data_IF_011852219778
#
_entry.id   IF_011852219778
#
_cell.length_a   1.000
_cell.length_b   1.000
_cell.length_c   1.000
_cell.angle_alpha   90.00
_cell.angle_beta   90.00
_cell.angle_gamma   90.00
#
_symmetry.space_group_name_H-M   'P 1'
#
loop_
_entity.id
_entity.type
_entity.pdbx_description
1 polymer ?
#
# COMPACT_ATOMS: atom_id res chain seq x y z
N UNK A 1 -10.31 44.33 24.60
CA UNK A 1 -9.25 43.30 24.94
C UNK A 1 -9.75 42.11 24.35
N UNK A 2 -8.09 41.81 23.54
CA UNK A 2 -8.30 39.88 23.56
C UNK A 2 -8.81 39.10 24.25
N UNK A 3 -9.12 37.52 24.46
CA UNK A 3 -8.99 36.69 25.80
C UNK A 3 -8.05 36.23 25.58
N UNK A 4 -6.75 36.45 26.13
CA UNK A 4 -6.43 35.71 26.05
C UNK A 4 -5.53 33.89 25.72
N UNK A 5 -6.40 33.16 26.79
CA UNK A 5 -7.17 31.74 25.81
C UNK A 5 -7.59 31.68 24.78
N UNK A 6 -8.28 32.59 23.99
CA UNK A 6 -8.73 32.56 22.29
C UNK A 6 -7.28 32.60 21.38
N UNK A 7 -6.42 33.50 21.87
CA UNK A 7 -5.22 34.02 21.30
C UNK A 7 -3.93 32.87 21.14
N UNK A 8 -4.36 32.13 22.66
CA UNK A 8 -3.60 30.57 22.90
C UNK A 8 -4.06 29.52 21.57
N UNK A 9 -5.30 29.07 21.83
CA UNK A 9 -6.05 28.38 20.99
C UNK A 9 -5.94 28.62 19.56
N UNK A 10 -5.86 30.30 18.86
CA UNK A 10 -5.67 30.54 17.66
C UNK A 10 -4.32 30.08 17.42
N UNK A 11 -3.10 30.58 17.95
CA UNK A 11 -1.70 29.46 17.82
C UNK A 11 -2.03 28.63 17.78
N UNK A 12 -2.15 27.62 18.68
CA UNK A 12 -2.40 26.31 18.72
C UNK A 12 -2.81 25.95 17.40
N UNK A 13 -3.80 26.12 16.76
CA UNK A 13 -4.42 25.89 15.79
C UNK A 13 -4.04 25.53 14.56
N UNK A 14 -3.21 27.13 14.94
CA UNK A 14 -2.25 27.50 13.39
C UNK A 14 -0.88 26.94 13.05
N UNK A 15 -0.72 26.31 14.50
CA UNK A 15 0.96 26.25 14.33
C UNK A 15 0.62 24.36 13.70
N UNK A 16 -0.73 23.90 14.31
CA UNK A 16 -1.17 22.01 13.99
C UNK A 16 -1.53 22.45 12.09
N UNK A 17 -2.36 23.14 12.14
CA UNK A 17 -2.55 23.58 10.29
C UNK A 17 -1.46 23.23 9.75
N UNK A 18 -0.24 24.67 9.90
CA UNK A 18 0.91 24.79 9.66
C UNK A 18 1.76 22.80 9.66
N UNK A 19 1.80 22.20 10.71
CA UNK A 19 2.47 21.18 10.43
C UNK A 19 1.94 20.03 9.78
N UNK A 20 0.54 19.93 9.60
CA UNK A 20 -0.28 19.06 9.09
C UNK A 20 0.07 19.55 7.27
N UNK A 21 0.53 20.73 6.90
CA UNK A 21 0.63 20.94 5.52
C UNK A 21 1.94 21.11 4.90
N UNK A 22 2.79 21.31 6.13
CA UNK A 22 4.35 20.51 5.78
C UNK A 22 4.06 19.09 5.81
N UNK A 23 3.67 18.38 6.34
CA UNK A 23 3.51 17.06 6.35
C UNK A 23 2.60 16.62 5.03
N UNK A 24 2.03 16.75 4.63
CA UNK A 24 1.49 16.57 3.13
C UNK A 24 1.73 16.94 2.03
N UNK A 25 2.69 18.39 2.10
CA UNK A 25 3.49 19.08 1.02
C UNK A 25 4.41 18.21 0.72
N UNK A 26 5.45 17.84 1.59
CA UNK A 26 6.84 17.17 1.57
C UNK A 26 6.74 16.00 1.78
N UNK A 27 6.72 15.13 0.45
CA UNK A 27 6.66 13.45 0.41
C UNK A 27 7.57 12.94 1.38
N UNK A 28 7.52 12.04 2.10
CA UNK A 28 8.58 11.04 2.57
C UNK A 28 9.40 10.52 1.61
N UNK A 29 11.04 10.80 1.67
CA UNK A 29 12.11 10.42 0.76
C UNK A 29 12.28 8.92 1.17
N UNK A 30 12.78 8.26 -0.02
CA UNK A 30 13.49 6.87 0.14
C UNK A 30 14.40 7.17 0.53
N UNK A 31 15.29 6.69 1.83
CA UNK A 31 16.54 6.46 2.40
C UNK A 31 17.27 5.58 2.03
N UNK A 32 16.86 4.24 2.45
CA UNK A 32 18.01 3.02 2.13
C UNK A 32 16.72 1.80 2.29
N UNK A 33 16.97 0.75 1.61
CA UNK A 33 16.52 -0.59 1.69
C UNK A 33 15.68 -0.89 3.56
N UNK A 34 16.73 -0.58 4.22
CA UNK A 34 16.43 -0.76 5.63
C UNK A 34 14.70 -0.55 6.11
N UNK A 35 14.89 1.17 5.77
CA UNK A 35 13.86 1.86 5.65
C UNK A 35 12.63 1.34 5.22
N UNK A 36 12.33 1.15 4.50
CA UNK A 36 11.43 0.14 3.57
C UNK A 36 11.34 -0.93 4.15
N UNK A 37 12.03 -2.07 4.77
CA UNK A 37 11.80 -3.11 5.42
C UNK A 37 11.18 -3.15 6.72
N UNK A 38 11.75 -1.94 7.30
CA UNK A 38 10.84 -1.76 9.06
C UNK A 38 9.85 -0.92 8.86
N UNK A 39 9.16 -0.13 7.47
CA UNK A 39 8.20 0.16 7.20
C UNK A 39 6.88 -0.97 7.02
N UNK A 40 7.59 -2.06 6.69
CA UNK A 40 6.32 -3.28 5.98
C UNK A 40 6.72 -4.19 7.77
N UNK A 41 7.62 -4.52 8.46
CA UNK A 41 7.47 -5.07 9.60
C UNK A 41 6.83 -3.76 10.81
N UNK A 42 6.32 -2.99 10.53
CA UNK A 42 5.70 -1.79 11.35
C UNK A 42 4.34 -2.41 11.08
N UNK A 43 3.72 -2.46 9.47
CA UNK A 43 2.48 -2.42 9.52
C UNK A 43 2.22 -3.91 9.38
N UNK A 44 2.77 -5.06 9.54
CA UNK A 44 2.50 -6.16 9.67
C UNK A 44 2.38 -6.53 11.27
N UNK A 45 3.51 -5.28 12.33
CA UNK A 45 3.23 -5.66 13.65
C UNK A 45 1.64 -5.24 13.65
N UNK A 46 1.08 -4.37 13.12
CA UNK A 46 -0.09 -3.81 13.60
C UNK A 46 -0.84 -4.28 12.61
N UNK A 47 -1.32 -5.64 11.83
CA UNK A 47 -2.31 -6.06 11.35
C UNK A 47 -2.67 -5.30 10.02
N UNK A 48 -2.42 -3.59 10.40
CA UNK A 48 -3.43 -2.33 9.28
C UNK A 48 -3.29 -2.85 7.84
N UNK A 49 -2.27 -3.78 7.16
CA UNK A 49 -3.04 -4.04 5.85
C UNK A 49 -3.44 -5.72 5.80
N UNK A 50 -3.03 -6.13 6.32
CA UNK A 50 -3.77 -7.58 6.43
C UNK A 50 -5.57 -7.05 6.83
N UNK A 51 -5.77 -6.32 7.61
CA UNK A 51 -6.92 -5.91 8.05
C UNK A 51 -7.80 -5.18 6.71
N UNK A 52 -6.83 -4.23 5.98
CA UNK A 52 -8.00 -3.81 4.91
C UNK A 52 -7.65 -4.23 3.37
N UNK A 53 -6.60 -4.86 3.17
CA UNK A 53 -5.60 -5.17 2.47
C UNK A 53 -6.11 -6.99 1.82
N UNK A 54 -6.09 -7.57 2.79
CA UNK A 54 -6.09 -8.37 2.74
C UNK A 54 -5.01 -9.50 2.46
N UNK A 55 -4.84 -10.04 1.68
CA UNK A 55 -3.89 -10.95 1.20
C UNK A 55 -2.67 -10.61 0.09
N UNK A 56 -2.85 -9.61 -0.17
CA UNK A 56 -2.33 -8.91 -1.58
C UNK A 56 -1.94 -8.05 -0.81
N UNK A 57 -0.39 -7.05 -1.14
CA UNK A 57 -0.13 -5.98 -0.55
C UNK A 57 0.18 -5.33 -1.92
N UNK A 58 -0.91 -4.74 -3.07
CA UNK A 58 -0.36 -4.53 -4.19
C UNK A 58 -1.96 -3.66 -4.66
N UNK A 59 -1.41 -3.34 -5.82
CA UNK A 59 -2.70 -2.60 -6.39
C UNK A 59 -3.59 -3.40 -7.31
N UNK A 60 -5.02 -3.15 -7.65
CA UNK A 60 -5.92 -4.19 -8.46
C UNK A 60 -6.18 -3.91 -10.14
N UNK A 61 -6.46 -5.25 -10.83
CA UNK A 61 -6.99 -4.79 -12.34
C UNK A 61 -8.42 -4.51 -12.27
N UNK A 62 -9.00 -3.90 -12.98
CA UNK A 62 -9.86 -3.51 -12.68
C UNK A 62 -11.03 -3.72 -14.32
N UNK A 63 -10.28 -4.47 -15.06
CA UNK A 63 -10.63 -4.84 -16.26
C UNK A 63 -9.96 -3.62 -17.37
N UNK A 64 -10.47 -3.79 -18.73
CA UNK A 64 -10.37 -3.11 -19.85
C UNK A 64 -11.00 -2.86 -20.88
N UNK A 65 -11.69 -1.95 -20.52
CA UNK A 65 -11.97 -0.75 -20.11
C UNK A 65 -12.11 -1.05 -18.47
N UNK A 66 -11.85 -0.54 -17.56
CA UNK A 66 -11.59 -0.36 -15.99
C UNK A 66 -13.16 0.04 -15.67
N UNK A 67 -13.68 -0.99 -14.64
CA UNK A 67 -15.17 -1.79 -14.14
C UNK A 67 -14.68 -1.51 -12.59
N UNK A 68 -16.38 -0.53 -11.88
CA UNK A 68 -16.25 -1.10 -10.46
C UNK A 68 -16.10 -2.89 -9.82
N UNK A 69 -15.51 -2.98 -9.40
CA UNK A 69 -14.96 -4.75 -9.06
C UNK A 69 -14.77 -4.11 -7.38
N UNK A 70 -15.09 -5.19 -6.45
CA UNK A 70 -14.85 -5.41 -5.45
C UNK A 70 -12.86 -5.29 -5.07
N UNK A 71 -12.46 -4.49 -4.26
CA UNK A 71 -11.25 -4.39 -4.35
C UNK A 71 -10.17 -5.56 -3.78
N UNK A 72 -10.44 -6.43 -3.11
CA UNK A 72 -9.87 -7.38 -2.93
C UNK A 72 -9.93 -8.95 -4.15
N UNK A 73 -10.75 -8.38 -4.45
CA UNK A 73 -10.86 -9.16 -6.00
C UNK A 73 -9.98 -8.77 -7.19
N UNK A 74 -9.79 -7.63 -6.99
CA UNK A 74 -9.37 -6.52 -7.96
C UNK A 74 -7.72 -6.97 -7.88
N UNK A 75 -7.40 -7.28 -6.88
CA UNK A 75 -5.55 -7.61 -6.38
C UNK A 75 -5.74 -9.14 -7.15
N UNK A 76 -6.32 -10.05 -6.65
CA UNK A 76 -5.51 -11.58 -7.07
C UNK A 76 -6.42 -11.37 -8.83
N UNK A 77 -7.16 -10.57 -9.82
CA UNK A 77 -6.70 -11.06 -10.43
C UNK A 77 -5.75 -9.69 -11.15
N UNK A 78 -5.18 -9.14 -10.64
CA UNK A 78 -4.27 -8.53 -11.13
C UNK A 78 -3.75 -9.26 -11.00
N UNK A 79 -2.68 -10.40 -10.52
CA UNK A 79 -1.94 -11.74 -9.89
C UNK A 79 -2.25 -12.43 -11.25
N UNK A 80 -3.30 -12.16 -12.17
CA UNK A 80 -3.90 -13.49 -12.83
C UNK A 80 -3.33 -12.62 -14.22
N UNK A 81 -3.30 -11.34 -14.33
CA UNK A 81 -3.31 -10.84 -15.27
C UNK A 81 -1.61 -10.18 -15.32
N UNK A 82 -0.96 -10.71 -14.10
CA UNK A 82 0.59 -10.76 -14.23
C UNK A 82 1.03 -11.83 -14.94
N UNK A 83 0.66 -12.59 -14.48
CA UNK A 83 0.73 -14.46 -15.26
C UNK A 83 0.37 -14.62 -16.75
N UNK A 84 -0.41 -13.64 -16.85
CA UNK A 84 -0.66 -14.12 -18.59
C UNK A 84 0.12 -12.69 -19.25
N UNK A 85 0.63 -11.53 -18.33
CA UNK A 85 1.73 -10.45 -19.48
C UNK A 85 2.51 -11.06 -19.48
N UNK A 86 3.12 -12.27 -18.33
CA UNK A 86 4.67 -12.86 -18.20
C UNK A 86 4.27 -14.22 -19.45
N UNK A 87 3.38 -14.67 -19.77
CA UNK A 87 3.67 -15.61 -20.27
C UNK A 87 3.55 -17.20 -19.08
N UNK A 88 3.56 -16.72 -17.99
CA UNK A 88 3.65 -17.95 -17.30
C UNK A 88 2.51 -19.19 -17.28
N UNK A 89 1.66 -18.43 -17.49
CA UNK A 89 0.13 -19.78 -18.16
C UNK A 89 0.44 -20.49 -18.80
N UNK A 90 1.61 -20.58 -19.69
CA UNK A 90 2.27 -21.06 -21.07
C UNK A 90 3.24 -21.96 -20.89
N UNK A 91 3.49 -21.98 -19.71
CA UNK A 91 4.90 -22.70 -18.69
C UNK A 91 4.12 -24.18 -18.18
N UNK A 92 4.46 -25.12 -18.20
CA UNK A 92 4.87 -26.44 -17.86
C UNK A 92 4.17 -26.62 -16.29
N UNK A 93 3.40 -27.42 -16.14
CA UNK A 93 3.33 -27.48 -14.92
C UNK A 93 4.33 -28.26 -13.72
N UNK A 94 4.61 -27.70 -12.58
CA UNK A 94 5.61 -27.96 -11.83
C UNK A 94 6.82 -26.84 -11.93
N UNK A 95 6.73 -26.04 -12.92
CA UNK A 95 7.95 -24.80 -13.20
C UNK A 95 8.23 -24.08 -12.23
N UNK A 96 9.47 -23.84 -11.43
CA UNK A 96 9.75 -23.07 -10.80
C UNK A 96 9.64 -22.08 -10.81
N UNK A 97 9.54 -21.03 -9.72
CA UNK A 97 9.12 -19.00 -10.39
C UNK A 97 9.82 -18.51 -9.10
N UNK A 98 10.47 -17.33 -8.76
CA UNK A 98 10.84 -16.62 -7.83
C UNK A 98 9.91 -15.29 -7.77
N UNK A 99 9.11 -15.24 -7.00
CA UNK A 99 8.48 -14.03 -6.30
C UNK A 99 9.15 -13.26 -5.32
N UNK A 100 10.09 -11.89 -6.26
CA UNK A 100 11.02 -11.13 -5.46
C UNK A 100 9.95 -9.78 -5.12
N UNK A 101 10.15 -9.88 -3.68
CA UNK A 101 9.25 -8.89 -2.97
C UNK A 101 7.97 -9.76 -2.50
N UNK A 102 7.71 -10.75 -2.62
CA UNK A 102 6.38 -11.73 -1.93
C UNK A 102 5.17 -11.08 -0.90
N UNK A 103 6.09 -10.39 -0.18
CA UNK A 103 5.40 -9.42 0.98
C UNK A 103 4.74 -10.70 2.55
N UNK A 104 3.31 -10.93 2.04
CA UNK A 104 2.63 -11.54 2.86
C UNK A 104 2.48 -13.16 2.36
N UNK A 105 2.89 -13.48 1.18
CA UNK A 105 2.88 -14.32 0.15
C UNK A 105 2.02 -14.71 -0.49
N UNK A 106 0.42 -13.87 -0.74
CA UNK A 106 -1.00 -13.89 -1.20
C UNK A 106 -0.58 -14.20 -2.88
N UNK A 107 0.14 -13.77 -3.52
CA UNK A 107 0.50 -13.73 -4.96
C UNK A 107 1.20 -15.29 -5.13
N UNK A 108 2.00 -15.65 -4.19
CA UNK A 108 3.09 -16.71 -4.01
C UNK A 108 1.85 -18.21 -4.17
N UNK A 109 0.74 -17.91 -3.07
CA UNK A 109 -0.34 -19.31 -2.84
C UNK A 109 -1.45 -19.46 -3.88
N UNK A 110 -1.32 -18.47 -4.55
CA UNK A 110 -2.11 -18.55 -6.05
C UNK A 110 -2.11 -18.74 -7.66
N UNK A 111 -0.68 -18.51 -7.90
CA UNK A 111 0.14 -19.13 -8.40
C UNK A 111 0.83 -20.71 -8.40
#
# INVERSE_FOLDING_TARGET
MFNPLIITLAVLLLTLVIGIALYLFFPRKYQSGDSVANSYDDWTTDGILEFYWGEHIHLGHYGAPPQRKDFLKAKEDFVHEMVRWGELDQLPTGTTFLDVGCGIGGSSRIL
#
